data_IF_756357781738
#
_entry.id   IF_756357781738
#
_cell.length_a   1.000
_cell.length_b   1.000
_cell.length_c   1.000
_cell.angle_alpha   90.00
_cell.angle_beta   90.00
_cell.angle_gamma   90.00
#
_symmetry.space_group_name_H-M   'P 1'
#
loop_
_entity.id
_entity.type
_entity.pdbx_description
1 polymer ?
#
# COMPACT_ATOMS: atom_id res chain seq x y z
N UNK A 1 -48.06 32.77 -6.64
CA UNK A 1 -49.50 31.32 -6.38
C UNK A 1 -50.51 31.62 -5.12
N UNK A 2 -51.19 31.73 -5.22
CA UNK A 2 -52.41 32.06 -4.58
C UNK A 2 -53.66 31.11 -3.91
N UNK A 3 -52.90 31.31 -3.27
CA UNK A 3 -53.21 30.05 -1.97
C UNK A 3 -54.30 30.51 -1.03
N UNK A 4 -55.45 30.41 -0.60
CA UNK A 4 -56.40 31.36 0.15
C UNK A 4 -57.22 29.96 1.07
N UNK A 5 -57.50 30.85 2.32
CA UNK A 5 -58.47 29.83 3.32
C UNK A 5 -57.79 28.59 3.53
N UNK A 6 -58.07 27.62 3.41
CA UNK A 6 -58.21 25.89 3.66
C UNK A 6 -56.70 25.83 2.33
N UNK A 7 -56.99 26.36 1.58
CA UNK A 7 -56.31 26.20 0.57
C UNK A 7 -54.69 26.86 0.78
N UNK A 8 -54.76 27.62 1.37
CA UNK A 8 -53.38 28.13 1.76
C UNK A 8 -52.67 27.47 2.88
N UNK A 9 -53.30 26.92 3.99
CA UNK A 9 -52.62 25.70 4.86
C UNK A 9 -51.95 24.67 3.84
N UNK A 10 -53.07 24.15 3.20
CA UNK A 10 -52.39 23.13 1.88
C UNK A 10 -50.90 23.31 1.28
N UNK A 11 -51.60 24.65 0.60
CA UNK A 11 -50.02 25.33 -0.46
C UNK A 11 -48.80 25.44 0.78
N UNK A 12 -49.18 25.83 2.22
CA UNK A 12 -48.14 25.79 3.09
C UNK A 12 -47.53 24.83 3.79
N UNK A 13 -48.18 23.60 3.61
CA UNK A 13 -47.48 22.40 4.19
C UNK A 13 -46.89 21.76 3.00
N UNK A 14 -47.04 22.16 1.52
CA UNK A 14 -46.48 21.48 0.64
C UNK A 14 -44.85 22.32 0.52
N UNK A 15 -44.98 23.31 0.36
CA UNK A 15 -43.92 24.11 0.51
C UNK A 15 -42.89 23.70 2.00
N UNK A 16 -43.31 23.49 3.02
CA UNK A 16 -43.07 22.51 3.90
C UNK A 16 -42.60 21.02 3.79
N UNK A 17 -42.77 20.26 3.04
CA UNK A 17 -42.61 19.06 2.32
C UNK A 17 -41.55 18.95 1.69
N UNK A 18 -41.68 19.89 1.00
CA UNK A 18 -40.48 20.41 -0.49
C UNK A 18 -39.60 21.05 0.50
N UNK A 19 -38.99 21.90 1.10
CA UNK A 19 -38.10 22.15 1.59
C UNK A 19 -37.29 21.17 2.70
N UNK A 20 -38.50 20.30 3.02
CA UNK A 20 -37.71 19.27 4.09
C UNK A 20 -37.29 18.20 3.13
N UNK A 21 -37.63 17.91 2.06
CA UNK A 21 -37.01 16.95 0.82
C UNK A 21 -35.84 18.02 0.27
N UNK A 22 -35.82 18.94 0.23
CA UNK A 22 -34.28 19.79 -0.49
C UNK A 22 -33.16 19.59 0.66
N UNK A 23 -34.03 19.68 1.98
CA UNK A 23 -32.92 19.68 3.14
C UNK A 23 -32.40 18.35 3.57
N UNK A 24 -33.23 17.18 3.22
CA UNK A 24 -32.94 15.79 3.26
C UNK A 24 -31.91 15.49 2.31
N UNK A 25 -32.42 15.43 0.59
CA UNK A 25 -31.49 15.54 -0.32
C UNK A 25 -30.01 16.28 0.17
N UNK A 26 -30.17 17.73 0.30
CA UNK A 26 -28.82 18.16 0.57
C UNK A 26 -27.91 17.63 1.71
N UNK A 27 -28.29 17.16 3.21
CA UNK A 27 -27.69 16.13 3.95
C UNK A 27 -27.47 14.70 3.37
N UNK A 28 -28.09 14.35 2.39
CA UNK A 28 -27.46 12.94 2.02
C UNK A 28 -26.32 13.06 1.37
N UNK A 29 -26.62 14.17 0.23
CA UNK A 29 -25.60 14.91 -0.73
C UNK A 29 -24.09 14.93 0.16
N UNK A 30 -24.28 15.52 0.80
CA UNK A 30 -22.83 16.33 1.97
C UNK A 30 -22.47 14.70 2.80
N UNK A 31 -23.27 13.85 3.01
CA UNK A 31 -23.40 12.68 3.89
C UNK A 31 -22.32 11.91 3.15
N UNK A 32 -23.15 11.74 1.39
CA UNK A 32 -22.31 10.98 0.62
C UNK A 32 -20.75 11.32 -0.11
N UNK A 33 -20.94 12.65 0.19
CA UNK A 33 -19.22 13.37 0.41
C UNK A 33 -18.50 12.91 1.08
N UNK A 34 -19.25 13.19 2.39
CA UNK A 34 -17.83 12.92 3.20
C UNK A 34 -17.72 11.09 3.78
N UNK A 35 -18.22 10.04 3.16
CA UNK A 35 -18.11 8.98 2.95
C UNK A 35 -17.20 8.94 1.79
N UNK A 36 -17.03 9.85 0.77
CA UNK A 36 -16.21 9.35 -0.09
C UNK A 36 -14.85 9.68 -0.29
N UNK A 37 -14.72 10.87 0.40
CA UNK A 37 -13.92 11.48 1.15
C UNK A 37 -12.87 10.57 2.21
N UNK A 38 -13.75 9.97 3.09
CA UNK A 38 -13.27 8.50 3.78
C UNK A 38 -12.15 7.73 3.13
N UNK A 39 -13.33 6.88 2.05
CA UNK A 39 -13.11 5.92 1.68
C UNK A 39 -11.83 6.60 0.71
N UNK A 40 -11.85 7.25 0.53
CA UNK A 40 -10.30 7.75 -0.60
C UNK A 40 -8.97 7.65 0.37
N UNK A 41 -9.46 8.66 1.50
CA UNK A 41 -8.50 8.82 2.88
C UNK A 41 -7.87 7.53 3.08
N UNK A 42 -8.64 6.35 3.34
CA UNK A 42 -8.65 4.91 3.47
C UNK A 42 -8.35 4.03 2.92
N UNK A 43 -8.47 4.42 1.18
CA UNK A 43 -7.35 3.86 0.29
C UNK A 43 -6.50 4.11 -0.01
N UNK A 44 -5.97 6.14 0.17
CA UNK A 44 -4.50 6.17 0.55
C UNK A 44 -3.81 5.52 1.14
N UNK A 45 -3.73 5.32 2.88
CA UNK A 45 -3.64 4.80 3.80
C UNK A 45 -3.03 3.51 3.34
N UNK A 46 -3.50 2.55 2.97
CA UNK A 46 -3.93 0.98 2.57
C UNK A 46 -3.01 1.05 1.87
N UNK A 47 -3.26 1.96 0.41
CA UNK A 47 -1.71 2.09 -0.91
C UNK A 47 -0.36 2.08 -0.29
N UNK A 48 -0.44 3.10 0.84
CA UNK A 48 1.00 3.48 1.32
C UNK A 48 1.16 2.92 2.40
N UNK A 49 0.80 1.80 2.93
CA UNK A 49 1.01 0.44 3.79
C UNK A 49 1.64 -0.72 3.19
N UNK A 50 0.90 -0.77 2.19
CA UNK A 50 0.82 -1.57 1.45
C UNK A 50 2.94 -1.63 0.14
N UNK A 51 2.85 0.18 -0.41
CA UNK A 51 4.22 0.11 -0.75
C UNK A 51 5.00 0.22 0.80
N UNK A 52 5.05 0.49 1.46
CA UNK A 52 6.33 0.24 2.81
C UNK A 52 6.34 -1.01 2.68
N UNK A 53 5.27 -1.66 3.11
CA UNK A 53 5.75 -3.35 3.22
C UNK A 53 6.52 -3.91 1.71
N UNK A 54 5.79 -3.62 0.78
CA UNK A 54 6.87 -4.10 -0.77
C UNK A 54 8.01 -3.03 -0.52
N UNK A 55 8.62 -2.31 -0.14
CA UNK A 55 10.09 -1.72 0.03
C UNK A 55 10.38 -2.19 1.09
N UNK A 56 10.00 -2.93 2.35
CA UNK A 56 10.69 -3.47 3.08
C UNK A 56 10.89 -4.67 2.66
N UNK A 57 10.25 -5.33 1.79
CA UNK A 57 10.53 -6.70 1.86
C UNK A 57 11.43 -6.65 0.43
N UNK A 58 11.83 -5.95 -0.60
CA UNK A 58 12.84 -5.53 -1.07
C UNK A 58 14.12 -5.18 -0.98
N UNK A 59 14.07 -4.40 -0.04
CA UNK A 59 15.22 -3.92 1.20
C UNK A 59 15.93 -5.15 1.62
N UNK A 60 14.62 -6.14 2.40
CA UNK A 60 15.56 -7.23 2.93
C UNK A 60 16.24 -8.60 1.62
N UNK A 61 15.11 -8.78 0.89
CA UNK A 61 15.61 -9.38 -0.13
C UNK A 61 16.87 -8.89 -0.95
N UNK A 62 17.45 -7.70 -1.12
CA UNK A 62 18.52 -7.64 -1.54
C UNK A 62 19.71 -7.57 -0.59
N UNK A 63 18.96 -7.55 0.81
CA UNK A 63 20.32 -7.62 1.86
C UNK A 63 21.02 -9.07 1.73
N UNK A 64 19.57 -9.90 2.31
CA UNK A 64 20.01 -11.43 1.77
C UNK A 64 20.54 -11.94 0.42
N UNK A 65 20.39 -11.27 -0.58
CA UNK A 65 20.96 -11.93 -1.85
C UNK A 65 22.52 -11.14 -1.52
N UNK A 66 22.77 -9.65 -1.31
CA UNK A 66 24.12 -9.93 -1.11
C UNK A 66 24.63 -10.37 -0.13
N UNK A 67 24.25 -10.81 0.85
CA UNK A 67 24.76 -11.97 1.80
C UNK A 67 25.12 -12.99 1.49
N UNK A 68 24.30 -13.90 0.96
CA UNK A 68 24.26 -15.14 0.19
C UNK A 68 25.20 -14.49 -1.02
N UNK A 69 25.76 -13.81 -1.56
CA UNK A 69 26.75 -13.36 -2.42
C UNK A 69 28.08 -13.41 -1.83
N UNK A 70 28.64 -12.40 -0.81
CA UNK A 70 29.33 -12.43 -0.23
C UNK A 70 29.98 -13.48 0.41
N UNK A 71 29.21 -14.69 1.07
CA UNK A 71 29.24 -15.79 1.75
C UNK A 71 29.94 -16.57 0.56
N UNK A 72 28.91 -16.66 -0.59
CA UNK A 72 29.51 -17.56 -1.95
C UNK A 72 31.12 -17.31 -2.67
N UNK A 73 31.31 -15.81 -2.54
CA UNK A 73 32.65 -15.27 -2.91
C UNK A 73 33.52 -15.76 -1.64
N UNK A 74 33.30 -15.96 -0.33
CA UNK A 74 34.31 -16.34 0.91
C UNK A 74 34.49 -17.56 0.63
N UNK A 75 33.40 -18.81 0.18
CA UNK A 75 33.42 -20.45 0.23
C UNK A 75 34.31 -20.60 -1.48
N UNK A 76 33.93 -19.51 -2.13
CA UNK A 76 35.08 -20.12 -3.60
C UNK A 76 36.40 -19.52 -3.28
N UNK A 77 36.76 -18.54 -2.35
CA UNK A 77 38.09 -18.51 -2.38
C UNK A 77 38.77 -19.07 -1.38
N UNK A 78 38.21 -19.86 -0.35
CA UNK A 78 38.72 -20.63 0.62
C UNK A 78 38.97 -22.21 -0.28
N UNK A 79 37.77 -22.55 -1.58
CA UNK A 79 37.85 -23.62 -1.95
C UNK A 79 39.37 -23.67 -2.98
N UNK A 80 39.34 -22.44 -3.39
CA UNK A 80 40.58 -21.68 -5.21
C UNK A 80 41.79 -21.86 -3.72
N UNK A 81 42.01 -21.46 -2.54
CA UNK A 81 43.03 -21.53 -1.73
C UNK A 81 43.30 -22.54 -1.21
N UNK A 82 42.47 -23.72 -0.71
CA UNK A 82 42.57 -25.21 -0.68
C UNK A 82 42.77 -26.32 -1.83
N UNK A 83 42.32 -25.95 -3.33
CA UNK A 83 42.63 -26.68 -4.31
C UNK A 83 44.20 -25.79 -4.31
N UNK A 84 44.91 -24.82 -4.46
CA UNK A 84 45.75 -24.45 -4.66
C UNK A 84 46.91 -25.21 -3.77
N UNK A 85 46.75 -25.41 -2.60
CA UNK A 85 47.85 -25.94 -1.84
C UNK A 85 47.59 -27.60 -1.96
N UNK A 86 46.78 -28.81 -2.71
CA UNK A 86 46.71 -29.56 -2.94
C UNK A 86 47.37 -29.43 -4.46
N UNK A 87 47.23 -29.05 -5.04
CA UNK A 87 48.30 -28.79 -6.61
C UNK A 87 49.94 -28.39 -5.98
N UNK A 88 50.08 -27.87 -5.17
CA UNK A 88 51.60 -27.39 -4.85
C UNK A 88 52.30 -29.07 -3.98
N UNK A 89 51.00 -29.31 -3.15
CA UNK A 89 51.99 -30.67 -2.31
C UNK A 89 51.42 -31.75 -4.02
N UNK A 90 51.00 -31.86 -4.37
CA UNK A 90 51.47 -32.82 -5.52
C UNK A 90 52.81 -32.39 -6.16
N UNK A 91 52.85 -31.65 -7.01
CA UNK A 91 53.64 -31.03 -7.47
C UNK A 91 55.36 -31.79 -6.46
N UNK A 92 55.01 -30.98 -5.42
CA UNK A 92 56.44 -31.01 -4.78
C UNK A 92 56.69 -32.77 -4.39
N UNK A 93 55.74 -33.31 -4.08
CA UNK A 93 55.65 -34.64 -3.71
C UNK A 93 56.02 -35.63 -5.39
N UNK A 94 55.82 -34.85 -6.43
CA UNK A 94 56.61 -35.47 -7.34
C UNK A 94 58.19 -35.08 -7.29
N UNK A 95 58.30 -34.47 -7.50
CA UNK A 95 59.80 -33.59 -7.61
C UNK A 95 60.84 -34.44 -6.25
N UNK A 96 60.22 -35.01 -5.51
CA UNK A 96 61.02 -35.74 -4.01
C UNK A 96 60.86 -36.98 -4.28
#
# INVERSE_FOLDING_TARGET
SECNGAQENLCQKEKEVQEELQQARKAGMEQKNLLKLDAQEEEKKLLQAANQTVEGELTQARSKIAQQLEAARKSLTKDMAAFSQEIAQKILGRTI
#
